data_IF_957806080563
#
_entry.id   IF_957806080563
#
_cell.length_a   1.000
_cell.length_b   1.000
_cell.length_c   1.000
_cell.angle_alpha   90.00
_cell.angle_beta   90.00
_cell.angle_gamma   90.00
#
_symmetry.space_group_name_H-M   'P 1'
#
loop_
_entity.id
_entity.type
_entity.pdbx_description
1 polymer ?
#
# COMPACT_ATOMS: atom_id res chain seq x y z
N UNK A 1 -22.73 -5.75 7.05
CA UNK A 1 -21.33 -5.74 6.59
C UNK A 1 -21.72 -4.19 5.71
N UNK A 2 -21.12 -2.98 6.50
CA UNK A 2 -21.35 -1.43 6.07
C UNK A 2 -20.01 -1.84 4.53
N UNK A 3 -20.97 -1.26 3.49
CA UNK A 3 -20.50 -1.71 2.26
C UNK A 3 -19.22 -0.21 1.99
N UNK A 4 -18.44 -0.39 2.73
CA UNK A 4 -17.26 0.82 2.21
C UNK A 4 -16.27 0.68 1.29
N UNK A 5 -16.46 1.19 0.42
CA UNK A 5 -15.58 1.79 -0.37
C UNK A 5 -14.21 1.57 -0.37
N UNK A 6 -13.49 0.98 -1.78
CA UNK A 6 -11.98 1.02 -1.38
C UNK A 6 -11.14 2.32 -0.62
N UNK A 7 -11.88 3.28 -1.56
CA UNK A 7 -11.85 4.79 -0.93
C UNK A 7 -12.36 4.56 0.76
N UNK A 8 -12.53 4.75 1.27
CA UNK A 8 -13.52 4.42 2.34
C UNK A 8 -12.41 4.37 3.69
N UNK A 9 -12.07 2.71 2.60
CA UNK A 9 -11.43 2.15 3.99
C UNK A 9 -9.68 2.35 3.76
N UNK A 10 -9.37 3.46 2.39
CA UNK A 10 -8.13 4.22 2.54
C UNK A 10 -7.85 5.28 3.14
N UNK A 11 -8.75 5.72 3.43
CA UNK A 11 -8.91 7.18 4.38
C UNK A 11 -8.89 7.11 5.92
N UNK A 12 -9.88 5.60 6.02
CA UNK A 12 -9.88 5.27 7.40
C UNK A 12 -8.45 4.41 7.95
N UNK A 13 -8.05 4.19 6.98
CA UNK A 13 -6.52 3.92 7.18
C UNK A 13 -5.58 4.87 7.56
N UNK A 14 -5.48 5.62 6.57
CA UNK A 14 -4.95 6.88 6.62
C UNK A 14 -4.80 7.96 8.05
N UNK A 15 -6.01 8.03 8.01
CA UNK A 15 -6.66 8.64 9.26
C UNK A 15 -6.13 7.86 10.43
N UNK A 16 -6.12 6.45 10.94
CA UNK A 16 -6.05 6.08 11.48
C UNK A 16 -3.88 5.65 12.23
N UNK A 17 -3.42 6.05 11.17
CA UNK A 17 -1.85 6.17 11.30
C UNK A 17 -1.17 7.53 11.18
N UNK A 18 -2.34 8.79 11.47
CA UNK A 18 -1.71 10.07 11.98
C UNK A 18 -1.12 10.95 10.71
N UNK A 19 -1.57 12.37 10.79
CA UNK A 19 -1.11 13.35 9.84
C UNK A 19 0.45 13.08 9.00
N UNK A 20 1.58 12.83 9.92
CA UNK A 20 2.99 12.69 9.37
C UNK A 20 2.94 11.87 8.28
N UNK A 21 2.23 10.13 9.19
CA UNK A 21 2.43 8.93 8.17
C UNK A 21 1.86 9.00 7.13
N UNK A 22 0.37 9.57 7.09
CA UNK A 22 -0.20 9.93 5.81
C UNK A 22 0.76 11.23 4.70
N UNK A 23 1.09 12.08 4.85
CA UNK A 23 1.64 12.78 4.72
C UNK A 23 2.69 12.31 3.43
N UNK A 24 3.54 11.19 4.31
CA UNK A 24 4.58 10.35 3.65
C UNK A 24 3.88 9.64 2.20
N UNK A 25 2.81 8.82 2.77
CA UNK A 25 1.57 8.11 1.70
C UNK A 25 1.87 9.01 0.31
N UNK A 26 0.92 10.50 0.78
CA UNK A 26 0.22 11.23 -0.50
C UNK A 26 1.75 11.69 -0.75
N UNK A 27 2.92 11.45 -0.78
CA UNK A 27 4.06 11.91 -1.88
C UNK A 27 4.01 11.10 -2.67
N UNK A 28 3.41 9.44 -2.31
CA UNK A 28 3.98 8.77 -3.57
C UNK A 28 2.37 8.90 -4.54
N UNK A 29 1.50 9.56 -4.00
CA UNK A 29 0.33 9.62 -5.15
C UNK A 29 0.49 10.37 -5.84
N UNK A 30 -0.56 9.93 -6.95
CA UNK A 30 -0.42 11.05 -8.09
C UNK A 30 -1.36 11.69 -8.13
N UNK A 31 -1.30 13.12 -8.69
CA UNK A 31 -2.83 14.23 -8.35
C UNK A 31 -3.98 14.04 -8.20
N UNK A 32 -4.41 12.96 -9.33
CA UNK A 32 -6.14 12.11 -9.25
C UNK A 32 -5.96 11.43 -7.79
N UNK A 33 -5.06 10.61 -7.74
CA UNK A 33 -5.79 9.95 -5.81
C UNK A 33 -5.28 11.06 -5.12
N UNK A 34 -4.90 12.08 -5.07
CA UNK A 34 -4.31 13.05 -3.94
C UNK A 34 -6.03 13.67 -3.98
N UNK A 35 -6.21 13.92 -4.68
CA UNK A 35 -7.89 14.65 -5.33
C UNK A 35 -9.20 13.66 -4.75
N UNK A 36 -9.29 12.48 -4.73
CA UNK A 36 -10.24 11.47 -4.53
C UNK A 36 -9.26 11.45 -2.91
N UNK A 37 -8.57 11.01 -2.41
CA UNK A 37 -8.59 10.94 -0.41
C UNK A 37 -8.81 12.26 0.04
N UNK A 38 -8.53 13.19 -0.66
CA UNK A 38 -8.40 14.45 0.07
C UNK A 38 -10.34 14.77 0.08
N UNK A 39 -11.20 14.80 -1.35
CA UNK A 39 -12.35 14.80 -0.82
C UNK A 39 -13.36 13.55 0.05
N UNK A 40 -12.47 12.64 -0.21
CA UNK A 40 -13.07 11.10 0.90
C UNK A 40 -12.59 11.93 2.01
N UNK A 41 -11.74 12.48 2.83
CA UNK A 41 -11.48 13.03 3.75
C UNK A 41 -12.29 14.24 4.43
N UNK A 42 -12.33 14.57 3.72
CA UNK A 42 -13.40 15.78 3.91
C UNK A 42 -14.89 15.48 4.29
N UNK A 43 -15.33 14.46 3.96
CA UNK A 43 -16.60 14.10 4.03
C UNK A 43 -16.77 12.95 4.96
N UNK A 44 -15.79 12.83 5.81
CA UNK A 44 -15.85 11.62 6.78
C UNK A 44 -16.05 12.33 7.96
N UNK A 45 -17.04 11.76 8.75
CA UNK A 45 -18.11 12.66 9.54
C UNK A 45 -17.59 12.08 11.12
N UNK A 46 -18.16 10.47 11.12
CA UNK A 46 -17.83 9.62 12.21
C UNK A 46 -17.50 8.41 11.50
N UNK A 47 -16.50 8.06 12.41
CA UNK A 47 -15.83 6.49 11.71
C UNK A 47 -16.32 5.65 13.12
N UNK A 48 -16.96 4.22 12.99
CA UNK A 48 -17.26 3.70 14.15
C UNK A 48 -16.41 3.08 13.95
N UNK A 49 -16.36 2.26 15.66
CA UNK A 49 -15.28 1.21 16.37
C UNK A 49 -15.26 0.05 15.50
N UNK A 50 -16.25 -0.17 15.35
CA UNK A 50 -16.68 -1.69 13.99
C UNK A 50 -15.83 -1.35 13.20
N UNK A 51 -16.08 -0.10 11.86
CA UNK A 51 -15.83 0.47 10.71
C UNK A 51 -14.19 -0.19 10.69
N UNK A 52 -13.65 0.81 11.80
CA UNK A 52 -11.87 0.40 11.90
C UNK A 52 -11.80 -0.66 12.44
N UNK A 53 -12.52 -1.30 13.05
CA UNK A 53 -11.90 -2.66 13.64
C UNK A 53 -11.83 -3.50 11.89
N UNK A 54 -12.94 -3.34 11.72
CA UNK A 54 -12.97 -4.41 10.16
C UNK A 54 -11.80 -3.94 8.89
N UNK A 55 -11.91 -2.44 8.58
CA UNK A 55 -10.69 -1.88 8.22
C UNK A 55 -9.60 -2.22 8.53
N UNK A 56 -9.01 -2.28 9.46
CA UNK A 56 -7.53 -2.71 10.00
C UNK A 56 -7.35 -4.47 10.05
N UNK A 57 -8.49 -5.25 10.13
CA UNK A 57 -8.23 -6.67 10.05
C UNK A 57 -8.01 -7.03 8.60
N UNK A 58 -8.96 -6.11 7.75
CA UNK A 58 -8.77 -6.99 6.18
C UNK A 58 -7.11 -6.35 5.72
N UNK A 59 -6.59 -4.80 6.29
CA UNK A 59 -5.25 -4.35 5.85
C UNK A 59 -4.13 -5.06 6.68
N UNK A 60 -4.70 -5.76 7.77
CA UNK A 60 -3.33 -7.06 8.28
C UNK A 60 -3.80 -8.16 7.41
N UNK A 61 -4.40 -8.83 7.01
CA UNK A 61 -4.44 -9.75 6.24
C UNK A 61 -4.05 -9.44 4.98
N UNK A 62 -4.26 -8.49 4.08
CA UNK A 62 -3.41 -7.96 2.77
C UNK A 62 -2.14 -7.99 3.30
N UNK A 63 -1.31 -7.41 3.97
CA UNK A 63 0.03 -7.07 4.52
C UNK A 63 0.41 -8.31 4.84
N UNK A 64 0.01 -9.18 5.60
CA UNK A 64 0.76 -10.72 5.63
C UNK A 64 1.18 -11.11 4.15
N UNK A 65 -0.23 -10.73 3.33
CA UNK A 65 0.02 -11.90 1.84
C UNK A 65 1.32 -11.01 1.34
N UNK A 66 1.26 -9.41 1.04
CA UNK A 66 2.08 -8.79 0.52
C UNK A 66 3.61 -9.20 1.38
N UNK A 67 4.10 -9.37 2.44
CA UNK A 67 5.20 -9.69 3.03
C UNK A 67 5.47 -11.23 2.25
N UNK A 68 4.55 -12.15 2.88
CA UNK A 68 4.52 -13.48 2.41
C UNK A 68 4.94 -13.20 0.93
N UNK A 69 4.88 -12.79 -0.29
CA UNK A 69 4.96 -12.90 -1.33
C UNK A 69 6.68 -12.41 -1.61
N UNK A 70 6.75 -11.41 -1.37
CA UNK A 70 7.97 -10.36 -1.25
C UNK A 70 9.18 -11.70 -0.41
N UNK A 71 8.92 -12.36 0.35
CA UNK A 71 9.93 -13.40 1.15
C UNK A 71 10.36 -14.28 -0.05
N UNK A 72 8.92 -14.61 -0.60
CA UNK A 72 8.94 -15.63 -1.49
C UNK A 72 9.50 -15.44 -2.98
N UNK A 73 9.88 -14.20 -3.34
CA UNK A 73 10.22 -13.82 -4.26
C UNK A 73 11.99 -13.23 -4.10
N UNK A 74 12.46 -13.21 -3.05
CA UNK A 74 13.44 -12.83 -2.62
C UNK A 74 14.32 -14.12 -2.68
N UNK A 75 14.00 -15.72 -2.00
CA UNK A 75 14.55 -16.70 -1.83
C UNK A 75 14.02 -17.75 -3.11
N UNK A 76 13.19 -17.13 -4.17
CA UNK A 76 13.21 -17.42 -5.51
C UNK A 76 14.37 -16.69 -6.55
N UNK A 77 14.31 -15.44 -6.10
CA UNK A 77 15.85 -15.02 -6.93
C UNK A 77 16.76 -15.26 -6.20
N UNK A 78 17.24 -15.81 -5.05
CA UNK A 78 17.99 -16.45 -4.82
C UNK A 78 18.65 -17.86 -5.55
N UNK A 79 17.42 -18.26 -5.22
CA UNK A 79 17.49 -19.70 -6.07
C UNK A 79 18.00 -20.04 -7.13
N UNK A 80 17.08 -18.56 -8.34
CA UNK A 80 17.29 -18.81 -9.34
C UNK A 80 19.14 -18.50 -9.73
N UNK A 81 19.64 -17.26 -9.25
CA UNK A 81 20.83 -17.19 -9.67
C UNK A 81 21.57 -18.12 -8.62
N UNK A 82 21.42 -19.00 -7.55
CA UNK A 82 22.47 -20.06 -7.36
C UNK A 82 22.75 -20.91 -8.67
N UNK A 83 21.03 -21.05 -8.78
CA UNK A 83 21.65 -22.54 -10.14
C UNK A 83 22.14 -21.92 -11.62
N UNK A 84 21.74 -20.31 -11.59
CA UNK A 84 22.27 -19.75 -13.25
C UNK A 84 23.99 -19.62 -13.17
N UNK A 85 24.36 -19.12 -11.56
CA UNK A 85 25.42 -18.74 -11.56
C UNK A 85 26.76 -19.54 -11.03
N UNK A 86 26.09 -20.62 -9.95
CA UNK A 86 26.26 -21.10 -8.78
C UNK A 86 26.82 -20.11 -7.66
N UNK A 87 26.74 -20.74 -6.25
CA UNK A 87 26.57 -20.14 -5.27
C UNK A 87 27.52 -18.84 -4.92
N UNK A 88 28.91 -18.94 -5.26
CA UNK A 88 29.79 -18.20 -4.69
C UNK A 88 29.29 -16.36 -5.70
N UNK A 89 28.94 -16.69 -6.56
CA UNK A 89 28.54 -15.27 -7.22
C UNK A 89 27.48 -15.07 -7.68
N UNK A 90 26.59 -15.83 -7.15
CA UNK A 90 25.36 -15.32 -6.72
C UNK A 90 25.30 -14.91 -5.19
N UNK A 91 26.15 -15.31 -4.34
CA UNK A 91 26.31 -14.16 -2.97
C UNK A 91 26.57 -13.31 -3.20
N UNK A 92 27.77 -12.61 -4.13
CA UNK A 92 28.60 -11.90 -4.10
C UNK A 92 27.15 -10.97 -4.99
N UNK A 93 26.63 -11.09 -5.89
CA UNK A 93 25.09 -10.09 -6.27
C UNK A 93 24.57 -10.01 -5.79
N UNK A 94 24.05 -10.80 -4.62
CA UNK A 94 22.84 -10.52 -3.55
C UNK A 94 23.50 -9.41 -2.91
N UNK A 95 24.66 -9.44 -2.60
CA UNK A 95 25.41 -8.97 -1.54
C UNK A 95 25.60 -7.52 -1.85
N UNK A 96 25.93 -7.11 -3.38
CA UNK A 96 26.33 -5.81 -4.17
C UNK A 96 24.77 -5.39 -4.05
N UNK A 97 23.51 -5.92 -4.47
CA UNK A 97 22.07 -5.65 -4.36
C UNK A 97 21.63 -5.08 -2.59
N UNK A 98 22.06 -6.06 -2.09
CA UNK A 98 21.48 -5.31 -0.82
C UNK A 98 22.64 -4.41 -0.21
N UNK A 99 23.90 -4.12 -1.00
CA UNK A 99 24.81 -2.87 0.07
C UNK A 99 24.37 -1.62 -1.12
N UNK A 100 23.77 -1.91 -1.88
CA UNK A 100 23.29 -0.54 -2.93
C UNK A 100 21.94 -0.43 -2.43
N UNK A 101 20.88 -1.11 -1.95
CA UNK A 101 19.81 -0.99 -1.05
C UNK A 101 20.46 -0.52 0.60
N UNK A 102 20.59 0.71 0.78
CA UNK A 102 20.60 1.68 1.57
C UNK A 102 20.62 0.89 3.12
N UNK A 103 20.76 1.14 4.28
CA UNK A 103 20.82 0.60 5.52
C UNK A 103 19.85 0.33 5.84
N UNK A 104 19.17 -1.52 6.74
CA UNK A 104 18.02 -1.67 6.78
C UNK A 104 17.03 -0.79 7.81
N UNK A 105 17.86 0.48 8.21
CA UNK A 105 16.76 0.94 9.15
C UNK A 105 15.51 1.59 8.37
N UNK A 106 15.70 1.75 7.24
CA UNK A 106 14.79 2.82 6.30
C UNK A 106 13.80 1.73 5.70
N UNK A 107 14.50 1.02 5.29
CA UNK A 107 13.93 0.31 4.00
C UNK A 107 12.79 -0.39 4.68
N UNK A 108 12.86 -1.17 6.41
CA UNK A 108 11.44 -1.70 6.72
C UNK A 108 10.29 -0.91 7.00
N UNK A 109 10.57 0.51 7.49
CA UNK A 109 9.85 1.75 7.30
C UNK A 109 8.83 2.16 6.01
N UNK A 110 10.20 1.97 4.45
CA UNK A 110 9.56 1.79 2.95
C UNK A 110 8.85 0.83 3.27
N UNK A 111 9.23 -0.50 3.10
CA UNK A 111 8.38 -1.18 3.07
C UNK A 111 6.77 -1.93 3.30
N UNK A 112 7.06 -1.20 4.51
CA UNK A 112 5.37 -0.93 5.43
C UNK A 112 4.73 -0.36 5.14
N UNK A 113 5.71 1.24 4.60
CA UNK A 113 4.78 2.37 3.55
C UNK A 113 4.24 1.99 2.18
N UNK A 114 5.17 1.57 1.28
CA UNK A 114 4.95 0.23 0.19
C UNK A 114 3.31 -0.48 0.57
N UNK A 115 3.69 -1.29 1.68
CA UNK A 115 2.86 -2.34 1.43
C UNK A 115 1.38 -1.13 2.20
N UNK A 116 1.39 -0.33 2.51
CA UNK A 116 0.57 0.26 2.90
C UNK A 116 -0.18 1.64 1.42
N UNK A 117 0.66 1.89 0.81
CA UNK A 117 0.63 2.53 -0.27
C UNK A 117 0.01 1.59 -1.59
N UNK A 118 0.65 0.30 -1.60
CA UNK A 118 0.22 -0.76 -2.35
C UNK A 118 -1.43 -1.49 -1.97
N UNK A 119 -1.64 -1.50 -1.04
CA UNK A 119 -2.86 -2.16 -0.46
C UNK A 119 -4.11 -0.69 -0.67
N UNK A 120 -3.74 0.53 -0.13
CA UNK A 120 -4.40 1.83 -0.61
C UNK A 120 -4.82 2.06 -2.08
N UNK A 121 -3.88 1.76 -3.13
CA UNK A 121 -4.13 1.27 -4.83
C UNK A 121 -5.41 0.50 -4.82
N UNK A 122 -4.05 -1.07 -4.48
CA UNK A 122 -5.33 -1.68 -4.37
C UNK A 122 -7.34 -2.00 -3.87
N UNK A 123 -6.89 -1.15 -2.77
CA UNK A 123 -8.83 -1.11 -2.28
C UNK A 123 -9.19 0.01 -3.49
N UNK A 124 -8.44 1.08 -4.11
CA UNK A 124 -8.82 2.18 -5.10
C UNK A 124 -9.29 1.29 -5.90
N UNK A 125 -8.24 -0.08 -6.85
CA UNK A 125 -8.52 -0.57 -8.03
C UNK A 125 -9.68 -1.41 -8.08
N UNK A 126 -9.87 -1.99 -7.06
CA UNK A 126 -11.36 -3.24 -6.29
C UNK A 126 -12.78 -2.52 -7.23
N UNK A 127 -12.67 -1.46 -7.59
CA UNK A 127 -14.29 -1.38 -8.71
C UNK A 127 -15.11 -0.68 -8.17
N UNK A 128 -14.96 0.59 -6.99
CA UNK A 128 -16.36 1.35 -7.01
C UNK A 128 -15.81 3.12 -7.34
N UNK A 129 -14.94 3.43 -8.06
CA UNK A 129 -14.55 4.30 -8.94
C UNK A 129 -15.28 4.64 -10.11
N UNK A 130 -16.90 4.85 -10.17
CA UNK A 130 -17.62 5.20 -11.12
C UNK A 130 -17.13 6.60 -11.01
N UNK A 131 -16.22 7.09 -12.09
CA UNK A 131 -16.01 8.10 -12.54
C UNK A 131 -17.39 8.28 -13.71
N UNK A 132 -18.29 9.24 -12.50
CA UNK A 132 -19.54 10.40 -13.30
C UNK A 132 -18.45 10.89 -14.18
N UNK A 133 -18.52 10.50 -15.52
CA UNK A 133 -18.06 11.63 -16.58
C UNK A 133 -19.33 12.38 -16.27
N UNK A 134 -19.09 13.53 -16.77
CA UNK A 134 -20.40 14.43 -16.22
C UNK A 134 -21.71 14.21 -17.33
N UNK A 135 -22.47 14.86 -16.94
CA UNK A 135 -23.22 15.63 -17.59
C UNK A 135 -23.81 16.46 -16.79
N UNK A 136 -23.35 17.79 -16.72
CA UNK A 136 -24.28 18.89 -16.29
C UNK A 136 -25.35 19.03 -16.55
N UNK A 137 -26.39 18.95 -15.19
CA UNK A 137 -27.53 20.10 -15.26
C UNK A 137 -28.03 20.55 -13.95
N UNK A 138 -27.49 21.83 -13.31
CA UNK A 138 -28.43 22.64 -13.30
C UNK A 138 -29.63 23.33 -13.62
N UNK A 139 -30.76 22.39 -13.09
CA UNK A 139 -32.00 22.87 -12.86
C UNK A 139 -32.78 22.25 -11.96
#
# INVERSE_FOLDING_TARGET
MSNLTGTDKSVILLMTIGEDRAAEVFKHLSQREVQTLSAAMANVTQISNKQLTDVLAEFEQEAEQFAALNINANDYLRSVLVKALGEERAADILRDDLANRGPVRLSQVENEQKAILLIVRRLAETGEMVIGSGEDTYV
#
